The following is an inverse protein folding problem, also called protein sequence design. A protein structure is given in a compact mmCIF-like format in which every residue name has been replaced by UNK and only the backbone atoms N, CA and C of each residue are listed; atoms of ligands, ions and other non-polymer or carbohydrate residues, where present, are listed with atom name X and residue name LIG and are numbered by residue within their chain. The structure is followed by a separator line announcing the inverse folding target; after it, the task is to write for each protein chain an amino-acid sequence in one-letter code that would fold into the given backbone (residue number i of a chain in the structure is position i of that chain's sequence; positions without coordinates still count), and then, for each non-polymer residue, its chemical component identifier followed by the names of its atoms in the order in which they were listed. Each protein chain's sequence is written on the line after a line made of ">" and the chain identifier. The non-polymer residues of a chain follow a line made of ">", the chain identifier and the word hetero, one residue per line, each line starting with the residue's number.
data_IF_150811159640
#
_entry.id   IF_150811159640
#
_cell.length_a   1.000
_cell.length_b   1.000
_cell.length_c   1.000
_cell.angle_alpha   90.00
_cell.angle_beta   90.00
_cell.angle_gamma   90.00
#
_symmetry.space_group_name_H-M   'P 1'
#
loop_
_entity.id
_entity.type
_entity.pdbx_description
1 polymer ?
#
# COMPACT_ATOMS: atom_id res chain seq x y z
N UNK A 1 21.88 63.21 48.94
CA UNK A 1 22.43 61.87 48.02
C UNK A 1 22.22 60.71 48.01
N UNK A 2 21.37 60.45 47.08
CA UNK A 2 20.26 59.59 47.50
C UNK A 2 20.98 57.97 46.06
N UNK A 3 21.24 56.90 47.12
CA UNK A 3 21.81 55.49 45.99
C UNK A 3 20.33 55.03 45.79
N UNK A 4 19.93 55.20 44.96
CA UNK A 4 18.72 53.84 44.21
C UNK A 4 19.12 52.70 44.11
N UNK A 5 19.41 52.08 45.00
CA UNK A 5 19.63 50.20 44.59
C UNK A 5 18.49 49.71 43.48
N UNK A 6 18.97 49.86 42.09
CA UNK A 6 18.36 48.64 41.35
C UNK A 6 18.14 47.12 41.48
N UNK A 7 17.31 46.98 42.53
CA UNK A 7 17.55 45.30 42.42
C UNK A 7 17.18 44.49 41.36
N UNK A 8 17.64 44.42 40.23
CA UNK A 8 17.36 43.58 38.93
C UNK A 8 16.52 41.87 39.50
N UNK A 9 15.40 41.99 39.42
CA UNK A 9 14.73 41.09 39.21
C UNK A 9 14.99 39.47 38.70
N UNK A 10 16.14 38.68 39.71
CA UNK A 10 16.59 37.74 38.84
C UNK A 10 15.39 36.60 39.00
N UNK A 11 14.15 36.76 38.88
CA UNK A 11 13.23 35.48 38.92
C UNK A 11 12.69 35.33 37.87
N UNK A 12 13.26 36.34 36.52
CA UNK A 12 12.45 36.43 35.00
C UNK A 12 13.45 35.56 33.86
N UNK A 13 14.27 34.72 34.50
CA UNK A 13 15.42 34.04 33.97
C UNK A 13 15.00 32.65 33.71
N UNK A 14 14.34 31.78 34.81
CA UNK A 14 13.95 30.46 34.67
C UNK A 14 13.21 30.40 33.72
N UNK A 15 12.15 31.03 33.83
CA UNK A 15 10.76 31.65 33.32
C UNK A 15 10.62 31.16 31.23
N UNK A 16 12.08 31.78 30.89
CA UNK A 16 12.58 32.12 29.66
C UNK A 16 13.09 31.12 28.75
N UNK A 17 13.87 29.83 29.71
CA UNK A 17 14.19 29.02 29.50
C UNK A 17 13.34 27.97 29.35
N UNK A 18 12.35 27.77 30.05
CA UNK A 18 10.92 26.37 30.05
C UNK A 18 10.54 26.61 28.67
N UNK A 19 9.87 27.90 28.22
CA UNK A 19 9.48 27.81 26.72
C UNK A 19 10.67 27.70 25.72
N UNK A 20 11.80 27.39 25.40
CA UNK A 20 12.46 26.73 24.89
C UNK A 20 12.50 25.15 24.61
N UNK A 21 12.28 24.66 25.54
CA UNK A 21 12.21 22.70 25.29
C UNK A 21 10.68 22.48 25.09
N UNK A 22 9.79 23.27 24.85
CA UNK A 22 8.35 22.34 24.33
C UNK A 22 8.55 22.68 22.76
N UNK A 23 9.17 23.48 22.20
CA UNK A 23 9.56 23.27 20.92
C UNK A 23 9.67 21.99 20.29
N UNK A 24 10.04 21.33 19.94
CA UNK A 24 10.58 19.94 19.93
C UNK A 24 9.57 18.66 19.71
N UNK A 25 9.01 18.86 20.20
CA UNK A 25 8.15 17.47 20.37
C UNK A 25 7.02 17.58 18.99
N UNK A 26 6.92 18.40 18.08
CA UNK A 26 5.99 18.55 17.20
C UNK A 26 6.16 17.96 15.99
N UNK A 27 7.18 17.61 15.56
CA UNK A 27 7.42 17.59 14.00
C UNK A 27 8.18 16.07 13.61
N UNK A 28 7.87 14.96 14.23
CA UNK A 28 7.77 14.16 13.58
C UNK A 28 6.63 14.03 12.57
N UNK A 29 6.99 13.88 11.44
CA UNK A 29 6.87 14.10 10.04
C UNK A 29 6.45 12.51 9.83
N UNK A 30 5.93 11.44 10.48
CA UNK A 30 6.37 10.31 10.06
C UNK A 30 6.12 10.23 8.62
N UNK A 31 6.61 10.26 7.61
CA UNK A 31 6.98 10.03 6.21
C UNK A 31 6.17 8.76 6.11
N UNK A 32 4.86 8.44 5.78
CA UNK A 32 4.00 7.70 5.61
C UNK A 32 4.38 7.06 4.42
N UNK A 33 5.14 5.70 4.17
CA UNK A 33 5.72 4.82 3.42
C UNK A 33 4.47 4.24 2.87
N UNK A 34 4.23 4.47 1.38
CA UNK A 34 3.40 4.55 0.41
C UNK A 34 3.78 2.60 0.12
N UNK A 35 2.84 1.88 -0.18
CA UNK A 35 2.76 0.50 -1.05
C UNK A 35 3.19 0.56 -1.61
N UNK A 36 3.86 -0.57 -2.41
CA UNK A 36 4.17 -0.96 -4.02
C UNK A 36 3.28 -2.28 -3.80
N UNK A 37 2.47 -2.21 -4.71
CA UNK A 37 1.66 -2.82 -5.33
C UNK A 37 1.90 -3.45 -6.84
N UNK A 38 1.94 -4.48 -7.18
CA UNK A 38 2.40 -4.88 -8.54
C UNK A 38 0.86 -6.72 -8.81
N UNK A 39 0.26 -6.40 -9.88
CA UNK A 39 -0.63 -7.44 -10.05
C UNK A 39 -0.12 -7.58 -11.65
N UNK A 40 0.33 -9.09 -12.17
CA UNK A 40 0.93 -9.45 -12.95
C UNK A 40 -0.58 -10.75 -13.21
N UNK A 41 -0.50 -10.82 -15.04
CA UNK A 41 -1.16 -11.90 -15.20
C UNK A 41 -0.35 -12.86 -15.52
N UNK A 42 -1.22 -14.46 -15.08
CA UNK A 42 -0.27 -15.57 -15.63
C UNK A 42 -0.27 -15.96 -16.65
N UNK A 43 0.82 -15.64 -17.52
CA UNK A 43 1.34 -16.05 -18.48
C UNK A 43 2.35 -17.22 -19.34
N UNK A 44 2.10 -17.97 -20.33
CA UNK A 44 2.46 -19.22 -20.76
C UNK A 44 3.82 -19.25 -20.58
N UNK A 45 4.74 -19.92 -20.32
CA UNK A 45 6.26 -20.14 -20.24
C UNK A 45 6.54 -19.35 -21.75
N UNK A 46 7.37 -18.29 -22.09
CA UNK A 46 7.62 -18.01 -23.26
C UNK A 46 9.61 -18.12 -23.73
N UNK A 47 9.75 -18.65 -24.58
CA UNK A 47 11.18 -18.71 -24.74
C UNK A 47 11.59 -17.37 -24.93
N UNK A 48 11.18 -16.17 -25.49
CA UNK A 48 11.22 -14.92 -25.71
C UNK A 48 11.84 -13.95 -24.42
N UNK A 49 11.83 -14.72 -23.20
CA UNK A 49 12.01 -14.02 -22.07
C UNK A 49 10.87 -12.93 -21.34
N UNK A 50 9.79 -12.58 -21.80
CA UNK A 50 9.17 -11.97 -21.18
C UNK A 50 8.12 -12.55 -19.82
N UNK A 51 8.84 -13.36 -19.52
CA UNK A 51 7.61 -14.03 -18.32
C UNK A 51 8.71 -14.38 -17.13
N UNK A 52 8.43 -14.46 -16.20
CA UNK A 52 8.75 -15.06 -15.10
C UNK A 52 8.36 -16.34 -13.86
N UNK A 53 9.03 -17.21 -13.56
CA UNK A 53 8.05 -18.27 -12.92
C UNK A 53 8.71 -17.99 -11.36
N UNK A 54 7.48 -17.60 -10.57
CA UNK A 54 7.51 -17.08 -9.08
C UNK A 54 6.38 -18.67 -8.27
N UNK A 55 6.98 -18.17 -7.04
CA UNK A 55 6.39 -19.31 -6.02
C UNK A 55 5.09 -18.03 -5.22
N UNK A 56 4.24 -18.62 -5.45
CA UNK A 56 3.31 -17.88 -4.52
C UNK A 56 2.68 -18.58 -3.22
N UNK A 57 2.27 -17.80 -2.14
CA UNK A 57 1.57 -18.84 -1.18
C UNK A 57 3.25 -19.45 -0.12
N UNK A 58 2.75 -19.41 0.98
CA UNK A 58 4.23 -19.94 2.29
C UNK A 58 3.91 -21.16 2.71
N UNK A 59 2.17 -21.29 3.05
CA UNK A 59 1.80 -22.64 3.69
C UNK A 59 1.67 -23.67 2.60
N UNK A 60 1.15 -23.11 1.44
CA UNK A 60 1.25 -23.97 0.38
C UNK A 60 1.45 -23.55 -1.10
N UNK A 61 2.86 -23.95 -1.18
CA UNK A 61 3.11 -23.31 -2.19
C UNK A 61 3.23 -23.38 -3.49
N UNK A 62 2.58 -22.14 -4.61
CA UNK A 62 2.12 -22.98 -5.98
C UNK A 62 3.28 -22.21 -6.80
N UNK A 63 3.76 -22.29 -7.64
CA UNK A 63 4.60 -22.40 -8.64
C UNK A 63 3.43 -21.71 -10.23
N UNK A 64 3.31 -20.31 -10.53
CA UNK A 64 3.07 -20.11 -11.81
C UNK A 64 4.20 -18.99 -12.60
N UNK A 65 3.95 -18.66 -13.85
CA UNK A 65 4.84 -18.24 -14.88
C UNK A 65 3.71 -17.16 -15.03
N UNK A 66 4.22 -15.67 -14.67
CA UNK A 66 3.58 -14.47 -15.00
C UNK A 66 4.35 -13.76 -16.06
N UNK A 67 3.59 -12.57 -16.44
CA UNK A 67 4.16 -11.81 -17.49
C UNK A 67 5.24 -10.93 -16.52
N UNK A 68 6.43 -10.13 -17.16
CA UNK A 68 7.34 -9.43 -16.80
C UNK A 68 6.64 -8.59 -16.24
N UNK A 69 5.70 -7.86 -17.10
CA UNK A 69 5.07 -6.41 -16.77
C UNK A 69 4.20 -6.36 -15.80
N UNK A 70 3.60 -5.64 -15.02
CA UNK A 70 2.09 -5.98 -14.07
C UNK A 70 1.08 -4.99 -15.11
N UNK A 71 0.00 -5.62 -14.87
CA UNK A 71 -1.00 -5.05 -15.63
C UNK A 71 -1.67 -3.56 -14.77
N UNK A 72 -1.17 -3.86 -13.30
CA UNK A 72 -1.96 -2.97 -12.33
C UNK A 72 -0.84 -2.54 -11.46
N UNK A 73 -0.84 -1.56 -11.16
CA UNK A 73 0.10 -1.11 -9.89
C UNK A 73 -0.55 -0.16 -9.15
N UNK A 74 0.38 0.16 -7.91
CA UNK A 74 -0.22 1.11 -6.66
C UNK A 74 -0.73 2.38 -7.24
N UNK A 75 -0.21 3.12 -8.56
CA UNK A 75 -0.31 4.51 -9.07
C UNK A 75 -1.83 4.50 -9.52
N UNK A 76 -2.87 2.84 -9.97
CA UNK A 76 -3.67 2.54 -10.26
C UNK A 76 -5.02 2.58 -8.96
N UNK A 77 -4.29 2.59 -7.67
CA UNK A 77 -5.43 2.53 -6.30
C UNK A 77 -6.23 3.84 -6.72
N UNK A 78 -7.81 3.70 -6.36
CA UNK A 78 -8.23 4.72 -5.77
C UNK A 78 -8.31 4.62 -3.86
N UNK A 79 -8.44 3.26 -3.64
CA UNK A 79 -8.17 2.77 -2.26
C UNK A 79 -8.74 1.00 -2.00
N UNK A 80 -8.33 1.63 -0.66
CA UNK A 80 -8.24 -0.52 -0.44
C UNK A 80 -9.10 -0.38 0.87
N UNK A 81 -9.58 -1.73 1.43
CA UNK A 81 -10.50 -1.91 2.63
C UNK A 81 -10.32 -3.36 2.98
N UNK A 82 -10.22 -3.80 4.70
CA UNK A 82 -10.24 -5.31 4.95
C UNK A 82 -11.52 -5.31 4.65
N UNK A 83 -11.98 -6.48 4.19
CA UNK A 83 -13.19 -7.38 4.28
C UNK A 83 -13.58 -8.91 4.90
N UNK A 84 -14.58 -8.54 6.12
CA UNK A 84 -14.44 -9.79 6.98
C UNK A 84 -15.42 -10.67 6.24
N UNK A 85 -14.67 -12.09 5.81
CA UNK A 85 -15.34 -13.26 5.37
C UNK A 85 -15.74 -14.11 6.40
N UNK A 86 -16.61 -14.12 5.15
CA UNK A 86 -17.85 -15.84 5.58
C UNK A 86 -17.47 -16.37 6.28
N UNK A 87 -17.10 -17.24 7.53
CA UNK A 87 -16.59 -18.52 8.64
C UNK A 87 -15.22 -17.80 9.06
N UNK A 88 -14.96 -16.86 9.11
CA UNK A 88 -13.68 -16.42 10.21
C UNK A 88 -12.47 -15.93 8.98
N UNK A 89 -11.98 -15.01 9.13
CA UNK A 89 -10.60 -14.96 8.45
C UNK A 89 -11.36 -13.40 7.70
N UNK A 90 -10.28 -13.26 6.65
CA UNK A 90 -10.41 -11.43 5.95
C UNK A 90 -9.82 -11.78 4.44
N UNK A 91 -10.46 -11.12 3.94
CA UNK A 91 -9.96 -10.39 2.55
C UNK A 91 -9.32 -9.21 2.55
N UNK A 92 -8.74 -8.66 1.16
CA UNK A 92 -8.27 -7.49 1.58
C UNK A 92 -9.37 -7.31 -0.13
N UNK A 93 -9.88 -5.77 0.06
CA UNK A 93 -10.84 -5.28 -1.43
C UNK A 93 -9.91 -4.17 -1.74
N UNK A 94 -9.18 -4.19 -3.08
CA UNK A 94 -8.78 -3.20 -3.78
C UNK A 94 -9.15 -2.64 -4.74
N UNK A 95 -10.12 -0.99 -4.62
CA UNK A 95 -10.63 -0.42 -5.67
C UNK A 95 -9.59 0.68 -6.91
N UNK A 96 -10.07 0.60 -8.18
CA UNK A 96 -8.99 0.82 -9.00
C UNK A 96 -9.68 2.00 -9.53
N UNK A 97 -8.81 3.13 -9.75
CA UNK A 97 -9.52 4.42 -10.69
C UNK A 97 -9.60 3.70 -12.12
N UNK A 98 -10.53 4.45 -12.43
CA UNK A 98 -11.73 3.90 -13.79
C UNK A 98 -10.44 3.84 -15.10
N UNK A 99 -9.24 4.37 -15.29
CA UNK A 99 -8.06 3.70 -16.49
C UNK A 99 -8.12 1.58 -15.51
N UNK A 100 -7.38 1.64 -14.09
CA UNK A 100 -7.20 0.45 -13.65
C UNK A 100 -8.02 -0.62 -13.27
N UNK A 101 -9.68 0.11 -13.55
CA UNK A 101 -10.95 -0.70 -13.37
C UNK A 101 -11.04 -1.44 -15.10
N UNK A 102 -10.95 -0.33 -16.07
CA UNK A 102 -11.05 -1.47 -17.54
C UNK A 102 -9.79 -1.86 -17.49
N UNK A 103 -8.63 -1.97 -17.36
CA UNK A 103 -7.18 -2.85 -17.44
C UNK A 103 -8.11 -4.40 -17.06
N UNK A 104 -8.15 -4.18 -15.81
CA UNK A 104 -8.21 -5.49 -14.80
C UNK A 104 -9.65 -5.77 -15.95
N UNK A 105 -10.98 -5.21 -16.01
CA UNK A 105 -11.76 -5.73 -16.56
C UNK A 105 -11.37 -6.54 -18.20
N UNK A 106 -10.87 -5.63 -18.84
CA UNK A 106 -10.71 -6.53 -20.11
C UNK A 106 -9.55 -7.65 -19.45
N UNK A 107 -8.47 -7.50 -19.10
CA UNK A 107 -7.56 -8.53 -18.55
C UNK A 107 -8.59 -10.12 -18.58
N UNK A 108 -9.22 -9.87 -17.13
CA UNK A 108 -10.08 -10.62 -16.58
C UNK A 108 -11.07 -11.19 -17.90
N UNK A 109 -11.46 -10.52 -18.66
CA UNK A 109 -12.54 -11.38 -19.95
C UNK A 109 -11.94 -11.50 -20.56
N UNK A 110 -10.20 -11.97 -21.18
CA UNK A 110 -10.01 -12.30 -22.20
C UNK A 110 -9.17 -13.81 -21.46
N UNK A 111 -8.77 -13.90 -20.18
CA UNK A 111 -8.03 -14.98 -19.73
C UNK A 111 -8.64 -15.56 -18.39
N UNK A 112 -9.96 -15.87 -18.93
CA UNK A 112 -10.31 -17.16 -17.69
C UNK A 112 -9.85 -18.28 -17.47
N UNK A 113 -9.86 -18.80 -16.49
CA UNK A 113 -8.75 -20.24 -15.87
C UNK A 113 -7.30 -19.33 -15.70
N UNK A 114 -6.93 -18.32 -16.15
CA UNK A 114 -5.46 -17.75 -15.47
C UNK A 114 -5.78 -17.29 -14.40
N UNK A 115 -4.35 -17.14 -13.50
CA UNK A 115 -4.11 -16.47 -12.11
C UNK A 115 -3.87 -15.03 -12.00
N UNK A 116 -4.26 -14.01 -11.35
CA UNK A 116 -3.81 -12.67 -11.16
C UNK A 116 -2.47 -12.81 -9.91
N UNK A 117 -1.51 -13.24 -10.15
CA UNK A 117 -0.56 -12.93 -9.19
C UNK A 117 -0.10 -11.19 -8.49
N UNK A 118 -0.74 -11.55 -7.35
CA UNK A 118 -0.67 -10.24 -6.29
C UNK A 118 1.07 -9.99 -5.60
N UNK A 119 1.45 -8.96 -5.95
CA UNK A 119 3.28 -8.51 -5.32
C UNK A 119 2.40 -7.74 -4.27
N UNK A 120 2.89 -7.06 -3.15
CA UNK A 120 2.97 -6.13 -2.34
C UNK A 120 3.75 -5.77 -1.55
N UNK A 121 4.11 -4.85 -1.25
CA UNK A 121 5.12 -4.32 -0.28
C UNK A 121 4.69 -2.95 0.67
N UNK A 122 4.80 -3.36 1.81
CA UNK A 122 3.89 -2.30 2.81
C UNK A 122 4.67 -1.20 3.72
N UNK A 123 5.59 -1.67 3.86
CA UNK A 123 6.84 -0.96 4.38
C UNK A 123 8.26 -0.70 3.88
N UNK A 124 8.94 -0.07 4.12
CA UNK A 124 10.55 -0.08 3.64
C UNK A 124 11.42 -1.03 3.79
N UNK A 125 10.90 -1.86 4.65
CA UNK A 125 11.61 -3.43 4.32
C UNK A 125 11.75 -3.77 3.54
N UNK A 126 12.73 -4.61 2.88
CA UNK A 126 12.17 -5.68 1.80
C UNK A 126 11.76 -6.30 2.17
N UNK A 127 11.96 -6.87 3.51
CA UNK A 127 11.42 -8.64 4.07
C UNK A 127 9.76 -8.28 4.03
N UNK A 128 9.80 -7.03 3.58
CA UNK A 128 7.86 -7.01 4.05
C UNK A 128 7.31 -6.98 2.60
N UNK A 129 7.81 -6.83 1.23
CA UNK A 129 7.73 -7.46 -0.08
C UNK A 129 7.83 -8.90 -0.13
N UNK A 130 6.24 -9.03 -0.86
CA UNK A 130 6.16 -10.13 -1.44
C UNK A 130 5.36 -10.93 -2.47
N UNK A 131 4.93 -12.22 -2.60
CA UNK A 131 3.43 -12.24 -3.30
C UNK A 131 2.62 -13.18 -2.30
N UNK A 132 1.56 -12.30 -2.42
CA UNK A 132 0.53 -12.47 -0.87
C UNK A 132 -0.70 -13.37 -1.41
N UNK A 133 -0.79 -13.27 -3.16
CA UNK A 133 -2.24 -13.96 -3.19
C UNK A 133 -2.26 -14.77 -4.94
N UNK A 134 -2.78 -15.61 -5.32
CA UNK A 134 -2.85 -16.14 -6.63
C UNK A 134 -4.41 -16.31 -6.73
N UNK A 135 -5.48 -15.13 -7.12
CA UNK A 135 -6.74 -15.28 -7.30
C UNK A 135 -6.76 -15.83 -8.26
N UNK A 136 -7.56 -17.19 -8.84
CA UNK A 136 -8.04 -17.57 -10.23
C UNK A 136 -8.91 -16.39 -10.92
N UNK A 137 -8.98 -16.12 -12.42
CA UNK A 137 -10.09 -15.26 -12.70
C UNK A 137 -10.87 -16.34 -13.52
N UNK A 138 -11.68 -16.62 -12.47
CA UNK A 138 -13.57 -17.33 -12.87
C UNK A 138 -14.23 -16.82 -14.01
N UNK A 139 -14.42 -14.75 -13.84
CA UNK A 139 -15.42 -14.32 -14.66
C UNK A 139 -14.34 -13.33 -14.83
N UNK A 140 -15.23 -12.29 -15.67
CA UNK A 140 -15.08 -11.33 -16.47
C UNK A 140 -15.40 -10.55 -14.76
N UNK A 141 -13.76 -9.22 -14.57
CA UNK A 141 -14.63 -8.69 -13.36
C UNK A 141 -14.89 -7.26 -13.26
N UNK A 142 -15.68 -6.64 -13.40
CA UNK A 142 -16.37 -5.24 -14.05
C UNK A 142 -16.37 -4.91 -12.59
N UNK A 143 -16.30 -2.87 -12.15
CA UNK A 143 -16.53 -2.10 -11.82
C UNK A 143 -15.27 -1.58 -11.12
N UNK A 144 -14.11 -2.05 -11.66
CA UNK A 144 -12.55 -1.86 -10.50
C UNK A 144 -12.04 -2.21 -9.45
N UNK A 145 -13.05 -3.65 -8.84
CA UNK A 145 -13.02 -3.86 -7.58
C UNK A 145 -12.15 -4.91 -7.67
N UNK A 146 -11.14 -5.45 -7.07
CA UNK A 146 -10.84 -6.88 -6.98
C UNK A 146 -10.37 -7.12 -5.19
N UNK A 147 -11.02 -8.56 -5.01
CA UNK A 147 -11.43 -9.31 -3.96
C UNK A 147 -10.27 -10.01 -3.54
N UNK A 148 -8.98 -10.56 -2.78
CA UNK A 148 -8.12 -11.23 -2.37
C UNK A 148 -7.72 -11.93 -0.92
N UNK A 149 -7.50 -12.93 -0.22
CA UNK A 149 -7.40 -13.13 0.78
C UNK A 149 -6.00 -13.49 0.52
N UNK A 150 -5.27 -12.60 1.21
CA UNK A 150 -3.35 -12.10 1.35
C UNK A 150 -2.57 -13.82 2.32
N UNK A 151 -1.74 -13.90 1.64
CA UNK A 151 -1.11 -14.86 2.73
C UNK A 151 -0.10 -13.91 3.60
N UNK A 152 -1.00 -13.48 4.62
CA UNK A 152 -0.10 -12.29 5.65
C UNK A 152 -1.31 -12.34 6.63
N UNK A 153 -0.47 -11.71 7.75
CA UNK A 153 -1.52 -11.74 9.04
C UNK A 153 -2.69 -10.36 9.24
N UNK A 154 -3.27 -10.48 9.67
CA UNK A 154 -4.47 -9.51 9.63
C UNK A 154 -3.50 -8.02 10.63
N UNK A 155 -2.45 -8.02 11.15
CA UNK A 155 -1.93 -6.93 10.74
C UNK A 155 -1.01 -5.80 9.77
N UNK A 156 -0.28 -6.83 9.37
CA UNK A 156 0.59 -6.98 8.20
C UNK A 156 -0.69 -6.18 6.96
N UNK A 157 -1.56 -6.91 6.71
CA UNK A 157 -2.83 -6.76 5.46
C UNK A 157 -3.64 -5.30 6.38
N UNK A 158 -3.54 -4.75 7.32
CA UNK A 158 -4.24 -3.40 7.45
C UNK A 158 -2.86 -2.88 7.68
N UNK A 159 -1.76 -3.21 7.59
CA UNK A 159 -0.42 -1.88 7.22
C UNK A 159 -0.36 -1.98 5.55
N UNK A 160 -0.92 -2.41 5.10
CA UNK A 160 -0.75 -2.94 3.55
C UNK A 160 -1.76 -1.58 3.11
N UNK A 161 -2.93 -2.16 3.84
CA UNK A 161 -4.44 -1.22 3.46
C UNK A 161 -4.01 0.42 3.91
N UNK A 162 -3.79 0.70 4.81
CA UNK A 162 -3.10 1.82 5.19
C UNK A 162 -2.24 2.44 4.60
N UNK A 163 -1.36 2.05 3.97
CA UNK A 163 -0.23 2.07 3.23
C UNK A 163 -0.72 2.74 1.71
N UNK A 164 -1.22 1.21 1.01
CA UNK A 164 -2.59 1.85 0.24
C UNK A 164 -3.36 2.89 -0.39
N UNK A 165 -3.94 3.47 0.48
CA UNK A 165 -4.86 4.72 1.00
C UNK A 165 -3.96 5.68 1.15
N UNK A 166 -2.46 5.42 1.44
CA UNK A 166 -1.59 6.94 1.74
C UNK A 166 -1.37 7.18 0.40
N UNK A 167 -1.15 6.78 -0.41
CA UNK A 167 -0.49 6.43 -2.32
C UNK A 167 -1.94 6.67 -2.80
N UNK A 168 -3.19 6.40 -2.45
CA UNK A 168 -4.43 6.89 -2.96
C UNK A 168 -4.80 8.53 -2.77
N UNK A 169 -4.15 8.73 -2.15
CA UNK A 169 -4.50 10.17 -1.57
C UNK A 169 -3.67 11.29 -2.19
N UNK A 170 -2.02 10.47 -2.25
CA UNK A 170 -1.49 10.96 -3.08
C UNK A 170 -1.48 11.44 -4.27
N UNK A 171 -1.77 10.46 -4.81
CA UNK A 171 -2.28 10.37 -6.48
C UNK A 171 -3.54 11.56 -6.87
N UNK A 172 -4.86 11.01 -5.94
CA UNK A 172 -5.50 12.09 -6.66
C UNK A 172 -5.16 13.47 -6.13
N UNK A 173 -4.53 14.33 -5.20
CA UNK A 173 -4.20 15.58 -5.04
C UNK A 173 -2.83 15.85 -5.94
N UNK A 174 -2.79 14.71 -6.73
CA UNK A 174 -1.84 15.62 -8.24
C UNK A 174 -2.26 15.47 -8.94
N UNK A 175 -3.57 15.45 -9.35
CA UNK A 175 -4.59 15.27 -10.53
C UNK A 175 -5.72 16.21 -9.88
N UNK A 176 -5.97 17.08 -9.19
CA UNK A 176 -6.55 18.54 -8.60
C UNK A 176 -5.91 19.38 -8.87
N UNK A 177 -4.28 19.07 -9.37
CA UNK A 177 -3.20 20.38 -9.79
C UNK A 177 -2.95 20.53 -11.18
N UNK A 178 -3.00 19.78 -12.12
CA UNK A 178 -3.31 19.82 -13.63
C UNK A 178 -4.45 20.22 -14.40
#
# INVERSE_FOLDING_TARGET
>A
MNFYRRRFNLYFLPAALWLLVSGCALWHHEHAFGAVLRIHGESESSATGSTKSISVLRSQPMTINIATDPILTESDVAGAKLVDSPGGGFSVEVTFEETGGWSLEQYTAGNPGKHLAIFAQWSDKKEDGRWLAAPLVIRRMGGGVLTFTPDASHEEAEQLVKALNVDAKRNSGLKDKQ
#
